data_IF_927326994650
#
_entry.id   IF_927326994650
#
_cell.length_a   1.000
_cell.length_b   1.000
_cell.length_c   1.000
_cell.angle_alpha   90.00
_cell.angle_beta   90.00
_cell.angle_gamma   90.00
#
_symmetry.space_group_name_H-M   'P 1'
#
loop_
_entity.id
_entity.type
_entity.pdbx_description
1 polymer ?
#
# COMPACT_ATOMS: atom_id res chain seq x y z
N UNK A 1 6.22 -51.22 5.74
CA UNK A 1 7.65 -50.33 5.22
C UNK A 1 7.02 -49.64 4.42
N UNK A 2 7.53 -48.06 4.45
CA UNK A 2 6.54 -46.85 2.87
C UNK A 2 8.59 -47.13 2.23
N UNK A 3 8.22 -47.91 1.28
CA UNK A 3 8.70 -47.33 -0.09
C UNK A 3 8.51 -46.36 -0.75
N UNK A 4 9.36 -45.07 -0.43
CA UNK A 4 9.40 -44.07 -0.96
C UNK A 4 10.26 -43.99 -2.37
N UNK A 5 9.06 -44.45 -3.40
CA UNK A 5 10.37 -44.21 -4.56
C UNK A 5 10.89 -42.65 -4.72
N UNK A 6 12.44 -42.64 -5.57
CA UNK A 6 12.80 -42.17 -5.36
C UNK A 6 12.33 -40.39 -5.50
N UNK A 7 11.52 -41.34 -7.11
CA UNK A 7 10.62 -40.13 -8.14
C UNK A 7 9.70 -39.10 -6.90
N UNK A 8 9.26 -39.89 -6.04
CA UNK A 8 8.18 -39.14 -4.86
C UNK A 8 8.92 -38.50 -4.09
N UNK A 9 9.69 -38.69 -3.66
CA UNK A 9 10.29 -37.76 -2.66
C UNK A 9 11.00 -36.47 -3.34
N UNK A 10 11.66 -36.42 -4.74
CA UNK A 10 11.98 -35.56 -5.28
C UNK A 10 10.42 -34.49 -5.91
N UNK A 11 9.65 -34.97 -6.03
CA UNK A 11 8.15 -34.77 -6.53
C UNK A 11 7.91 -33.45 -5.07
N UNK A 12 7.75 -34.12 -4.22
CA UNK A 12 7.25 -33.98 -2.75
C UNK A 12 8.35 -32.64 -2.73
N UNK A 13 9.65 -32.92 -3.00
CA UNK A 13 10.47 -31.75 -2.51
C UNK A 13 10.74 -30.58 -3.82
N UNK A 14 9.87 -30.60 -4.76
CA UNK A 14 9.66 -29.98 -5.77
C UNK A 14 8.36 -28.57 -5.29
N UNK A 15 7.69 -29.67 -5.19
CA UNK A 15 5.98 -28.95 -4.77
C UNK A 15 6.58 -28.43 -3.28
N UNK A 16 6.93 -28.65 -2.54
CA UNK A 16 7.11 -28.02 -1.17
C UNK A 16 7.60 -26.35 -1.25
N UNK A 17 9.31 -26.65 -2.09
CA UNK A 17 9.93 -25.70 -2.45
C UNK A 17 9.02 -24.41 -3.39
N UNK A 18 8.21 -25.17 -4.12
CA UNK A 18 7.42 -24.49 -4.88
C UNK A 18 6.38 -23.41 -4.16
N UNK A 19 5.66 -23.82 -3.20
CA UNK A 19 4.61 -23.87 -2.47
C UNK A 19 5.30 -22.73 -1.75
N UNK A 20 6.20 -23.18 -0.73
CA UNK A 20 7.11 -22.29 0.18
C UNK A 20 7.77 -20.63 -0.89
N UNK A 21 7.89 -20.62 -1.83
CA UNK A 21 8.07 -19.24 -3.06
C UNK A 21 6.70 -18.40 -3.18
N UNK A 22 6.05 -19.26 -3.31
CA UNK A 22 4.59 -18.89 -3.66
C UNK A 22 4.03 -18.03 -2.81
N UNK A 23 4.41 -18.83 -1.26
CA UNK A 23 3.78 -18.17 -0.18
C UNK A 23 4.71 -16.66 -0.01
N UNK A 24 5.94 -16.91 -0.06
CA UNK A 24 7.06 -16.02 0.23
C UNK A 24 6.26 -15.09 -0.49
N UNK A 25 6.48 -15.12 -2.09
CA UNK A 25 5.95 -14.17 -2.64
C UNK A 25 4.50 -13.56 -2.46
N UNK A 26 3.35 -14.28 -1.92
CA UNK A 26 2.35 -13.79 -1.86
C UNK A 26 2.56 -12.70 -0.63
N UNK A 27 3.41 -13.22 0.57
CA UNK A 27 3.23 -12.29 1.63
C UNK A 27 4.44 -11.22 1.48
N UNK A 28 5.18 -11.14 0.32
CA UNK A 28 6.17 -10.24 0.28
C UNK A 28 5.30 -8.83 -0.51
N UNK A 29 4.51 -9.73 -1.47
CA UNK A 29 3.59 -8.31 -2.14
C UNK A 29 2.44 -7.63 -1.17
N UNK A 30 1.78 -8.44 -0.32
CA UNK A 30 0.61 -8.17 0.77
C UNK A 30 2.02 -7.12 1.44
N UNK A 31 3.14 -7.05 1.85
CA UNK A 31 3.86 -6.29 2.60
C UNK A 31 4.27 -5.05 2.58
N UNK A 32 4.67 -4.75 0.86
CA UNK A 32 4.68 -4.13 0.23
C UNK A 32 3.56 -3.15 -0.64
N UNK A 33 1.94 -3.85 -0.53
CA UNK A 33 1.03 -3.47 -0.73
C UNK A 33 0.64 -2.39 0.38
N UNK A 34 0.60 -3.12 1.87
CA UNK A 34 0.61 -2.47 3.19
C UNK A 34 1.80 -1.04 3.16
N UNK A 35 2.83 -1.46 3.16
CA UNK A 35 3.85 -0.55 3.41
C UNK A 35 3.28 0.69 2.37
N UNK A 36 3.59 0.43 0.63
CA UNK A 36 2.57 1.62 0.49
C UNK A 36 1.12 2.55 0.63
N UNK A 37 0.40 1.45 1.22
CA UNK A 37 -0.61 2.44 2.33
C UNK A 37 -0.33 3.01 3.54
N UNK A 38 0.97 2.47 3.67
CA UNK A 38 1.07 3.89 4.70
C UNK A 38 2.24 5.08 4.14
N UNK A 39 2.33 4.84 3.11
CA UNK A 39 2.67 6.12 2.35
C UNK A 39 1.09 6.82 2.21
N UNK A 40 0.25 6.24 1.85
CA UNK A 40 -0.75 7.09 1.82
C UNK A 40 -0.85 8.33 3.00
N UNK A 41 0.04 8.88 4.55
CA UNK A 41 0.05 9.95 4.53
C UNK A 41 1.52 10.56 3.76
N UNK A 42 1.94 10.33 2.60
CA UNK A 42 2.69 11.44 1.73
C UNK A 42 1.68 12.29 1.44
N UNK A 43 1.76 13.26 1.66
CA UNK A 43 1.11 14.63 1.61
C UNK A 43 1.13 15.21 0.12
N UNK A 44 0.57 14.10 -0.58
CA UNK A 44 0.29 15.13 -1.92
C UNK A 44 -1.69 15.90 -1.70
N UNK A 45 -1.14 16.99 -2.37
CA UNK A 45 -2.17 18.20 -2.22
C UNK A 45 -2.28 18.36 -3.75
N UNK A 46 -3.78 18.65 -4.29
CA UNK A 46 -4.38 19.32 -5.35
C UNK A 46 -4.71 20.43 -5.01
N UNK A 47 -4.16 21.31 -5.64
CA UNK A 47 -4.45 22.86 -5.46
C UNK A 47 -5.99 23.03 -6.16
N UNK A 48 -7.19 23.62 -5.52
CA UNK A 48 -8.32 23.59 -5.90
C UNK A 48 -7.91 24.81 -6.78
N UNK A 49 -7.48 25.99 -7.29
CA UNK A 49 -7.52 26.48 -7.97
C UNK A 49 -6.85 26.45 -9.44
N UNK A 50 -5.21 25.90 -9.52
CA UNK A 50 -4.72 25.35 -10.22
C UNK A 50 -4.73 24.23 -11.06
N UNK A 51 -5.54 23.40 -10.15
CA UNK A 51 -5.33 21.69 -10.12
C UNK A 51 -4.11 21.16 -10.24
N UNK A 52 -2.89 21.86 -9.84
CA UNK A 52 -1.73 21.57 -10.03
C UNK A 52 -1.18 20.50 -8.56
N UNK A 53 -0.57 19.16 -8.90
CA UNK A 53 -0.68 18.09 -7.80
C UNK A 53 0.52 18.50 -7.15
N UNK A 54 0.88 18.79 -6.15
CA UNK A 54 2.36 18.74 -5.68
C UNK A 54 2.41 18.03 -4.29
N UNK A 55 3.95 17.57 -3.91
CA UNK A 55 4.12 17.06 -2.54
C UNK A 55 4.56 18.51 -1.45
N UNK A 56 3.64 17.91 -0.05
CA UNK A 56 4.04 19.34 0.73
C UNK A 56 4.07 18.50 2.24
N UNK A 57 5.16 18.26 2.54
CA UNK A 57 5.34 17.36 4.43
C UNK A 57 5.49 18.09 5.21
N UNK A 58 5.69 19.53 4.71
CA UNK A 58 5.95 20.44 6.06
C UNK A 58 4.75 20.80 6.49
N UNK A 59 3.51 21.18 6.05
CA UNK A 59 2.41 21.28 6.61
C UNK A 59 0.91 20.50 6.93
N UNK A 60 0.72 20.28 8.05
CA UNK A 60 -0.17 19.17 8.37
C UNK A 60 -1.60 19.61 7.90
N UNK A 61 -2.26 20.65 7.85
CA UNK A 61 -3.40 21.84 8.02
C UNK A 61 -3.59 22.29 6.91
N UNK A 62 -2.62 23.53 6.53
CA UNK A 62 -2.78 24.31 5.34
C UNK A 62 -1.65 24.29 3.98
N UNK A 63 -1.70 24.18 3.38
CA UNK A 63 -0.32 23.63 2.39
C UNK A 63 -0.47 24.99 1.16
N UNK A 64 0.67 25.74 0.73
CA UNK A 64 0.53 26.90 -0.33
C UNK A 64 1.14 25.96 -1.52
N UNK A 65 0.32 26.00 -2.49
CA UNK A 65 0.55 25.91 -3.73
C UNK A 65 2.11 26.68 -4.55
N UNK A 66 2.84 25.79 -4.60
CA UNK A 66 4.19 26.25 -5.27
C UNK A 66 3.85 27.25 -6.59
N UNK A 67 2.89 27.11 -7.26
CA UNK A 67 2.72 27.46 -8.85
C UNK A 67 1.37 28.75 -8.50
N UNK A 68 0.17 29.08 -7.93
CA UNK A 68 -0.29 29.69 -7.76
C UNK A 68 -0.51 30.65 -6.64
N UNK A 69 0.49 30.22 -5.23
CA UNK A 69 -0.22 30.81 -4.08
C UNK A 69 -0.86 30.58 -3.04
N UNK A 70 -1.75 29.86 -3.78
CA UNK A 70 -3.26 29.43 -3.14
C UNK A 70 -2.65 29.20 -1.94
N UNK A 71 -3.71 28.63 -0.90
CA UNK A 71 -4.07 27.63 -0.07
C UNK A 71 -5.07 27.28 0.29
N UNK A 72 -4.67 25.94 0.24
CA UNK A 72 -4.55 24.55 0.49
C UNK A 72 -5.66 24.13 1.76
N UNK A 73 -6.71 23.86 1.82
CA UNK A 73 -6.96 23.31 3.36
C UNK A 73 -7.54 21.66 3.00
N UNK A 74 -6.76 20.67 3.61
CA UNK A 74 -6.78 18.88 3.93
C UNK A 74 -8.41 19.20 4.25
N UNK A 75 -9.13 19.04 3.58
CA UNK A 75 -10.95 19.09 3.72
C UNK A 75 -10.54 17.63 4.84
N UNK A 76 -10.56 17.77 6.03
CA UNK A 76 -11.07 16.46 6.73
C UNK A 76 -12.04 16.14 6.88
N UNK A 77 -12.34 15.13 5.98
CA UNK A 77 -13.60 14.93 5.38
C UNK A 77 -13.68 13.90 7.07
N UNK A 78 -14.53 14.18 8.01
CA UNK A 78 -15.22 13.56 9.16
C UNK A 78 -16.74 13.13 8.47
N UNK A 79 -16.63 12.28 7.91
CA UNK A 79 -17.39 11.11 7.72
C UNK A 79 -17.19 9.98 7.03
N UNK A 80 -17.69 9.53 8.30
CA UNK A 80 -18.06 7.67 8.29
C UNK A 80 -17.77 7.35 9.35
N UNK A 81 -18.72 7.29 10.32
CA UNK A 81 -18.95 6.62 11.67
C UNK A 81 -20.32 6.96 12.37
N UNK A 82 -21.26 6.61 11.26
CA UNK A 82 -22.87 7.11 11.32
C UNK A 82 -23.44 5.99 10.59
N UNK A 83 -22.40 4.45 9.93
CA UNK A 83 -23.82 3.68 9.80
C UNK A 83 -23.27 2.41 10.57
N UNK A 84 -24.02 1.97 11.27
CA UNK A 84 -24.15 0.80 12.17
C UNK A 84 -25.42 0.94 12.90
N UNK A 85 -26.87 0.49 12.55
CA UNK A 85 -27.93 0.41 13.24
C UNK A 85 -27.72 -1.18 13.95
#
# INVERSE_FOLDING_TARGET
MIVLEFSFAVALYIFLTTIALLLYWLFFEKAKYFKDYSLSDRHVWQCSICTYFYIDSKHTTISVCPRCGSYNEKVTTSFQKEVKG
#
